data_IF_198718460492
#
_entry.id   IF_198718460492
#
_cell.length_a   1.000
_cell.length_b   1.000
_cell.length_c   1.000
_cell.angle_alpha   90.00
_cell.angle_beta   90.00
_cell.angle_gamma   90.00
#
_symmetry.space_group_name_H-M   'P 1'
#
loop_
_entity.id
_entity.type
_entity.pdbx_description
1 polymer ?
#
# COMPACT_ATOMS: atom_id res chain seq x y z
N UNK A 1 -69.75 44.95 -27.41
CA UNK A 1 -69.09 43.77 -27.72
C UNK A 1 -67.44 43.54 -27.25
N UNK A 2 -66.63 43.22 -26.27
CA UNK A 2 -65.88 43.33 -25.46
C UNK A 2 -64.65 42.46 -26.41
N UNK A 3 -63.22 43.63 -26.36
CA UNK A 3 -62.19 43.14 -26.83
C UNK A 3 -61.19 42.27 -25.73
N UNK A 4 -61.14 41.19 -25.78
CA UNK A 4 -60.28 40.56 -24.86
C UNK A 4 -58.71 40.37 -24.91
N UNK A 5 -58.36 40.99 -23.97
CA UNK A 5 -56.69 41.13 -24.32
C UNK A 5 -55.92 40.03 -23.94
N UNK A 6 -55.46 39.29 -23.75
CA UNK A 6 -54.69 38.66 -23.79
C UNK A 6 -53.47 38.38 -22.49
N UNK A 7 -53.48 38.09 -21.53
CA UNK A 7 -52.96 37.99 -19.95
C UNK A 7 -51.74 37.66 -20.76
N UNK A 8 -50.22 37.58 -21.07
CA UNK A 8 -49.06 36.61 -21.31
C UNK A 8 -48.15 36.54 -20.18
N UNK A 9 -48.70 35.38 -19.45
CA UNK A 9 -48.42 34.50 -18.35
C UNK A 9 -46.85 34.41 -18.40
N UNK A 10 -45.64 35.24 -18.04
CA UNK A 10 -43.98 34.56 -17.85
C UNK A 10 -43.83 33.93 -17.02
N UNK A 11 -43.79 32.70 -17.33
CA UNK A 11 -43.64 31.73 -16.24
C UNK A 11 -42.22 31.78 -16.01
N UNK A 12 -41.28 32.77 -14.91
CA UNK A 12 -39.93 32.24 -14.50
C UNK A 12 -39.87 31.14 -13.91
N UNK A 13 -39.27 29.98 -14.63
CA UNK A 13 -38.60 29.13 -13.92
C UNK A 13 -37.44 29.21 -13.13
N UNK A 14 -37.64 29.41 -12.16
CA UNK A 14 -36.42 30.15 -11.05
C UNK A 14 -35.47 28.18 -11.20
N UNK A 15 -34.76 27.57 -12.30
CA UNK A 15 -33.68 27.14 -12.12
C UNK A 15 -32.59 27.00 -10.86
N UNK A 16 -33.00 26.01 -10.20
CA UNK A 16 -32.04 25.54 -8.69
C UNK A 16 -30.54 25.23 -9.47
N UNK A 17 -29.72 25.99 -9.64
CA UNK A 17 -28.36 25.74 -9.89
C UNK A 17 -28.00 24.82 -9.02
N UNK A 18 -27.85 23.79 -9.01
CA UNK A 18 -27.22 23.00 -8.34
C UNK A 18 -25.43 23.57 -8.08
N UNK A 19 -25.47 24.07 -6.66
CA UNK A 19 -23.89 24.80 -6.71
C UNK A 19 -22.83 23.89 -6.85
N UNK A 20 -22.06 24.43 -7.92
CA UNK A 20 -20.83 23.73 -8.42
C UNK A 20 -19.75 23.97 -6.89
N UNK A 21 -19.43 23.18 -6.39
CA UNK A 21 -18.96 22.83 -5.21
C UNK A 21 -17.77 23.41 -5.33
N UNK A 22 -16.67 24.14 -5.34
CA UNK A 22 -15.34 24.94 -5.47
C UNK A 22 -15.27 24.84 -3.93
N UNK A 23 -14.65 24.41 -2.78
CA UNK A 23 -13.14 23.75 -3.17
C UNK A 23 -13.21 22.55 -1.89
N UNK A 24 -12.59 21.55 -2.43
CA UNK A 24 -12.26 20.49 -1.30
C UNK A 24 -11.43 20.78 -0.82
N UNK A 25 -11.37 21.50 0.45
CA UNK A 25 -10.48 22.17 1.19
C UNK A 25 -10.13 20.65 2.40
N UNK A 26 -8.83 20.04 2.04
CA UNK A 26 -8.02 19.09 3.34
C UNK A 26 -7.56 19.48 4.33
N UNK A 27 -7.72 19.05 5.32
CA UNK A 27 -7.44 19.58 6.70
C UNK A 27 -6.92 18.24 7.34
N UNK A 28 -6.48 18.28 8.67
CA UNK A 28 -5.89 17.04 9.03
C UNK A 28 -7.19 16.12 9.83
N UNK A 29 -8.19 16.76 9.83
CA UNK A 29 -9.43 15.60 10.43
C UNK A 29 -9.90 14.94 9.08
N UNK A 30 -8.91 15.17 7.87
CA UNK A 30 -10.19 14.61 6.40
C UNK A 30 -9.13 13.42 6.80
N UNK A 31 -7.28 13.37 7.08
CA UNK A 31 -6.81 12.31 7.44
C UNK A 31 -7.10 11.35 8.95
N UNK A 32 -7.92 10.67 9.25
CA UNK A 32 -8.26 10.41 10.18
C UNK A 32 -8.18 8.77 9.66
N UNK A 33 -8.36 7.97 11.39
CA UNK A 33 -8.30 6.18 10.98
C UNK A 33 -7.43 5.11 10.86
N UNK A 34 -7.39 3.94 10.05
CA UNK A 34 -6.43 3.20 9.78
C UNK A 34 -6.69 3.24 8.33
N UNK A 35 -4.95 3.32 7.31
CA UNK A 35 -4.69 2.70 6.60
C UNK A 35 -3.42 1.99 6.44
N UNK A 36 -3.94 0.81 5.33
CA UNK A 36 -2.73 0.02 4.90
C UNK A 36 -1.74 0.85 4.32
N UNK A 37 -0.86 0.58 4.35
CA UNK A 37 0.26 0.91 3.16
C UNK A 37 1.42 -0.12 2.93
N UNK A 38 1.65 0.07 1.46
CA UNK A 38 3.10 -0.34 1.17
C UNK A 38 4.03 0.56 0.60
N UNK A 39 5.06 0.10 0.59
CA UNK A 39 6.19 1.60 -0.05
C UNK A 39 7.16 0.19 -0.90
N UNK A 40 7.44 0.84 -1.85
CA UNK A 40 8.80 0.41 -2.82
C UNK A 40 10.06 1.36 -3.26
N UNK A 41 11.21 0.82 -3.15
CA UNK A 41 12.30 2.24 -4.17
C UNK A 41 13.57 1.53 -3.54
N UNK A 42 14.25 2.37 -3.26
CA UNK A 42 16.22 1.98 -3.48
C UNK A 42 16.30 3.18 -3.01
N UNK A 43 17.18 3.17 -1.37
CA UNK A 43 18.36 3.63 -0.95
C UNK A 43 19.92 3.72 -0.86
N UNK A 44 19.94 5.24 -1.79
CA UNK A 44 21.23 5.40 -2.66
C UNK A 44 22.01 5.94 -1.73
N UNK A 45 21.68 6.84 -1.10
CA UNK A 45 22.66 7.41 0.02
C UNK A 45 21.97 7.20 1.58
N UNK A 46 22.72 7.20 2.34
CA UNK A 46 22.37 7.42 3.87
C UNK A 46 23.65 7.72 4.56
N UNK A 47 23.12 8.61 6.06
CA UNK A 47 23.86 9.22 6.85
C UNK A 47 25.16 7.46 7.36
N UNK A 48 26.06 7.63 7.72
CA UNK A 48 26.79 6.52 7.85
C UNK A 48 26.37 5.35 8.76
N UNK A 49 25.63 5.45 9.65
CA UNK A 49 24.95 4.49 10.23
C UNK A 49 23.83 4.05 9.31
N UNK A 50 23.40 4.27 8.35
CA UNK A 50 22.34 3.77 7.81
C UNK A 50 23.22 3.14 6.78
N UNK A 51 24.36 2.57 6.66
CA UNK A 51 24.73 2.14 5.11
C UNK A 51 25.19 0.59 4.72
N UNK A 52 24.15 0.07 6.14
CA UNK A 52 24.11 -1.11 5.86
C UNK A 52 22.98 -1.70 5.35
N UNK A 53 21.68 -0.78 5.12
CA UNK A 53 20.95 -0.99 4.49
C UNK A 53 20.74 0.13 3.17
N UNK A 54 21.32 0.36 2.09
CA UNK A 54 21.63 0.79 1.10
C UNK A 54 21.29 -0.49 0.10
N UNK A 55 20.50 -0.10 -0.49
CA UNK A 55 19.73 -0.84 -1.79
C UNK A 55 18.60 -0.94 -1.74
N UNK A 56 17.91 -2.14 -1.87
CA UNK A 56 16.40 -1.99 -2.66
C UNK A 56 15.66 -2.48 -0.66
N UNK A 57 14.39 -1.25 -1.21
CA UNK A 57 13.32 -1.16 0.14
C UNK A 57 12.01 -2.23 -0.15
N UNK A 58 11.51 -2.93 0.51
CA UNK A 58 10.40 -2.85 0.53
C UNK A 58 9.73 -2.49 1.92
N UNK A 59 8.79 -2.22 1.89
CA UNK A 59 7.77 -1.83 3.40
C UNK A 59 6.07 -2.26 3.24
N UNK A 60 5.56 -2.76 4.39
CA UNK A 60 4.34 -2.79 4.65
C UNK A 60 3.97 -2.56 5.74
N UNK A 61 2.49 -1.81 6.21
CA UNK A 61 2.23 -1.56 7.22
C UNK A 61 0.95 -1.20 7.42
N UNK A 62 0.73 0.06 8.68
CA UNK A 62 -0.50 0.52 9.05
C UNK A 62 -0.31 1.98 9.20
N UNK A 63 -0.79 2.48 8.91
CA UNK A 63 -0.76 3.93 9.09
C UNK A 63 -1.63 4.47 10.59
N UNK A 64 -1.85 5.36 11.55
CA UNK A 64 -3.25 5.08 12.28
C UNK A 64 -2.81 6.64 12.68
N UNK A 65 -3.66 7.38 11.52
CA UNK A 65 -3.38 9.02 12.14
C UNK A 65 -5.03 9.57 12.93
N UNK A 66 -4.20 10.15 14.00
CA UNK A 66 -5.63 10.87 15.39
C UNK A 66 -6.51 12.02 14.19
N UNK A 67 -6.51 12.44 13.11
CA UNK A 67 -7.22 13.10 12.89
C UNK A 67 -6.81 14.75 13.52
N UNK A 68 -6.00 15.01 13.94
CA UNK A 68 -5.29 16.25 14.87
C UNK A 68 -3.52 16.44 14.61
N UNK A 69 -2.87 15.37 13.62
CA UNK A 69 -1.24 15.51 13.44
C UNK A 69 -0.57 14.85 13.93
N UNK A 70 -1.11 13.96 14.82
CA UNK A 70 -0.45 12.63 15.41
C UNK A 70 -0.65 11.34 14.69
N UNK A 71 0.80 10.59 14.73
CA UNK A 71 0.22 9.74 13.77
C UNK A 71 1.45 8.45 14.47
N UNK A 72 0.58 7.25 14.26
CA UNK A 72 1.50 6.40 14.69
C UNK A 72 1.34 4.75 13.34
N UNK A 73 2.69 4.35 13.49
CA UNK A 73 3.09 3.82 12.61
C UNK A 73 3.36 2.39 12.93
N UNK A 74 3.01 1.05 12.02
CA UNK A 74 2.95 -0.18 12.62
C UNK A 74 3.53 -0.47 11.03
N UNK A 75 5.07 -1.22 11.13
CA UNK A 75 5.52 -1.35 9.97
C UNK A 75 5.89 -3.14 10.34
N UNK A 76 6.50 -3.34 8.88
CA UNK A 76 7.40 -4.58 8.37
C UNK A 76 8.37 -4.12 7.05
N UNK A 77 9.17 -4.11 7.24
CA UNK A 77 10.89 -3.49 6.28
C UNK A 77 11.76 -4.37 5.72
N UNK A 78 11.91 -4.46 5.05
CA UNK A 78 12.92 -5.13 4.43
C UNK A 78 14.05 -4.55 3.82
N UNK A 79 15.26 -4.23 4.32
CA UNK A 79 16.12 -3.29 4.09
C UNK A 79 17.27 -4.21 3.27
N UNK A 80 17.41 -4.33 2.23
CA UNK A 80 18.13 -5.49 0.80
C UNK A 80 18.77 -6.53 1.98
N UNK A 81 17.31 -7.00 2.41
CA UNK A 81 17.27 -8.43 2.35
C UNK A 81 16.69 -8.48 4.29
N UNK A 82 17.60 -6.93 4.91
CA UNK A 82 17.41 -7.60 6.45
C UNK A 82 15.75 -7.06 6.65
N UNK A 83 15.26 -7.30 7.63
CA UNK A 83 13.64 -7.33 7.98
C UNK A 83 13.93 -6.54 9.59
N UNK A 84 13.26 -5.71 9.55
CA UNK A 84 13.35 -5.06 10.94
C UNK A 84 11.36 -4.22 10.88
N UNK A 85 10.78 -4.83 11.77
CA UNK A 85 9.95 -4.72 12.87
C UNK A 85 9.97 -3.46 13.34
N UNK A 86 8.89 -2.34 13.19
CA UNK A 86 8.78 -1.34 13.83
C UNK A 86 7.40 -0.55 14.28
N UNK A 87 7.27 -0.25 15.47
CA UNK A 87 5.95 0.47 15.82
C UNK A 87 6.82 2.09 15.46
N UNK A 88 6.42 3.27 15.26
CA UNK A 88 6.75 4.38 15.22
C UNK A 88 5.93 5.69 15.67
N UNK A 89 5.92 6.28 16.28
CA UNK A 89 5.30 7.37 16.84
C UNK A 89 5.65 8.43 15.39
N UNK A 90 4.46 9.33 15.02
CA UNK A 90 4.73 10.18 14.09
C UNK A 90 4.72 11.36 14.01
N UNK A 91 4.56 12.27 13.41
CA UNK A 91 3.06 13.70 13.08
C UNK A 91 3.40 13.68 11.80
N UNK A 92 2.02 14.48 11.55
CA UNK A 92 1.70 15.04 9.79
C UNK A 92 0.65 16.35 10.01
N UNK A 93 1.19 17.17 8.80
CA UNK A 93 -0.14 17.61 8.57
C UNK A 93 -0.45 17.91 7.23
N UNK A 94 -1.62 18.10 7.01
CA UNK A 94 -2.32 18.35 5.78
C UNK A 94 -2.65 19.84 5.19
N UNK A 95 -1.99 20.41 3.95
CA UNK A 95 -2.23 21.63 3.62
C UNK A 95 -4.17 21.38 2.92
N UNK A 96 -4.59 22.83 2.27
CA UNK A 96 -6.09 22.60 2.12
C UNK A 96 -6.34 21.89 0.49
N UNK A 97 -4.87 21.79 0.15
CA UNK A 97 -4.49 21.32 -1.53
C UNK A 97 -4.01 19.94 -1.13
N UNK A 98 -4.76 19.08 -0.10
CA UNK A 98 -4.88 17.57 -0.30
C UNK A 98 -3.35 16.90 -0.20
N UNK A 99 -2.28 17.24 -0.24
CA UNK A 99 -0.79 17.66 0.40
C UNK A 99 -0.61 17.16 1.60
N UNK A 100 0.06 16.30 1.86
CA UNK A 100 0.27 15.90 3.38
C UNK A 100 1.94 15.51 3.52
N UNK A 101 2.28 16.52 4.55
CA UNK A 101 3.50 15.95 5.10
C UNK A 101 3.69 15.65 6.19
N UNK A 102 4.76 13.94 6.34
CA UNK A 102 4.95 13.60 7.46
C UNK A 102 6.29 14.03 7.95
N UNK A 103 6.67 13.86 9.38
CA UNK A 103 7.73 13.64 9.85
C UNK A 103 7.63 12.72 11.20
N UNK A 104 8.60 11.65 10.70
CA UNK A 104 8.92 10.83 11.47
C UNK A 104 10.85 10.43 11.84
N UNK A 105 11.36 9.49 12.61
CA UNK A 105 12.69 9.00 12.75
C UNK A 105 12.15 7.58 12.30
N UNK A 106 13.06 7.17 11.73
CA UNK A 106 12.68 5.59 11.10
C UNK A 106 13.42 5.25 12.08
N UNK A 107 13.03 4.02 12.38
CA UNK A 107 13.59 3.11 13.31
C UNK A 107 14.74 2.49 14.08
N UNK A 108 15.03 1.97 14.30
CA UNK A 108 16.47 1.07 14.71
C UNK A 108 16.73 -0.07 13.65
N UNK A 109 17.66 0.07 13.19
CA UNK A 109 19.00 0.74 13.92
C UNK A 109 19.00 2.38 13.04
N UNK A 110 18.17 2.68 12.32
CA UNK A 110 18.29 4.00 11.43
C UNK A 110 18.51 4.63 12.32
N UNK A 111 17.49 5.25 12.72
CA UNK A 111 17.37 6.77 13.82
C UNK A 111 17.13 7.79 12.83
N UNK A 112 16.95 8.24 11.73
CA UNK A 112 17.14 9.04 10.85
C UNK A 112 16.44 9.44 10.71
N UNK A 113 15.99 10.66 10.87
CA UNK A 113 15.03 11.96 10.82
C UNK A 113 14.56 11.90 9.03
N UNK A 114 13.43 11.40 9.25
CA UNK A 114 12.57 11.51 7.57
C UNK A 114 11.62 12.09 7.56
N UNK A 115 11.53 13.03 5.92
CA UNK A 115 10.31 13.17 5.61
C UNK A 115 9.50 12.52 4.47
N UNK A 116 8.31 12.71 4.56
CA UNK A 116 7.28 12.10 3.41
C UNK A 116 6.35 13.02 3.06
N UNK A 117 6.18 13.36 1.79
CA UNK A 117 5.56 14.29 0.98
C UNK A 117 4.27 13.15 0.43
N UNK A 118 3.42 13.29 0.15
CA UNK A 118 1.75 12.56 -0.08
C UNK A 118 0.84 13.71 -0.75
N UNK A 119 -0.20 12.91 -1.65
CA UNK A 119 -1.30 13.47 -1.25
C UNK A 119 -2.44 12.69 -1.63
N UNK A 120 -3.40 13.26 -0.72
CA UNK A 120 -4.75 12.94 -0.17
C UNK A 120 -5.61 12.30 -1.53
N UNK A 121 -6.04 11.25 -1.75
CA UNK A 121 -7.07 11.73 -2.93
C UNK A 121 -8.42 10.80 -2.83
N UNK A 122 -9.56 10.58 -3.49
CA UNK A 122 -10.62 9.43 -3.61
C UNK A 122 -11.18 9.68 -2.39
N UNK A 123 -11.49 10.87 -2.13
CA UNK A 123 -12.13 11.31 -0.86
C UNK A 123 -11.64 10.98 0.79
N UNK A 124 -10.09 11.17 0.63
CA UNK A 124 -9.07 10.79 1.51
C UNK A 124 -9.24 9.11 1.59
N UNK A 125 -9.27 8.39 1.03
CA UNK A 125 -9.14 7.23 1.06
C UNK A 125 -8.10 6.00 0.33
N UNK A 126 -7.28 7.13 -0.23
CA UNK A 126 -6.27 6.84 -1.19
C UNK A 126 -4.98 7.86 -0.92
N UNK A 127 -3.38 7.18 -1.01
CA UNK A 127 -2.67 8.60 -0.79
C UNK A 127 -1.37 8.03 -1.27
N UNK A 128 -1.16 8.65 -2.58
CA UNK A 128 0.57 8.07 -3.19
C UNK A 128 1.47 9.18 -2.19
N UNK A 129 2.45 8.90 -1.68
CA UNK A 129 3.52 9.52 -0.60
C UNK A 129 5.32 8.77 -1.73
N UNK A 130 5.91 10.04 -1.39
CA UNK A 130 7.42 10.28 -1.54
C UNK A 130 8.14 10.23 -0.37
N UNK A 131 9.07 9.30 -0.31
CA UNK A 131 10.46 10.24 0.41
C UNK A 131 11.11 11.32 0.08
N UNK A 132 11.47 12.28 1.00
CA UNK A 132 11.50 13.66 0.37
C UNK A 132 13.39 13.52 1.17
N UNK A 133 13.02 13.37 2.50
CA UNK A 133 14.31 13.33 3.60
C UNK A 133 14.50 12.18 4.06
N UNK A 134 15.89 11.41 3.73
CA UNK A 134 16.87 11.98 3.44
C UNK A 134 17.09 12.17 1.94
N UNK A 135 18.16 12.82 1.47
CA UNK A 135 18.26 12.73 -0.13
C UNK A 135 18.96 11.84 -0.42
N UNK A 136 18.62 11.15 -1.90
CA UNK A 136 19.32 10.14 -2.40
C UNK A 136 19.08 8.73 -2.10
N UNK A 137 16.78 8.90 -2.16
CA UNK A 137 16.37 7.91 -2.17
C UNK A 137 15.70 8.59 -3.17
N UNK A 138 14.49 6.98 -3.73
CA UNK A 138 14.07 6.58 -4.57
C UNK A 138 12.57 5.90 -4.22
N UNK A 139 11.69 6.64 -3.19
CA UNK A 139 11.02 5.56 -2.88
C UNK A 139 9.63 6.21 -2.86
N UNK A 140 8.69 4.77 -2.96
CA UNK A 140 7.23 5.61 -3.18
C UNK A 140 6.43 4.62 -2.78
N UNK A 141 5.32 5.17 -2.05
CA UNK A 141 4.49 4.35 -1.16
C UNK A 141 2.99 5.07 -1.65
N UNK A 142 2.46 3.41 -1.04
CA UNK A 142 1.01 3.81 -1.62
C UNK A 142 -0.30 3.40 -0.18
N UNK A 143 -1.23 3.95 0.14
CA UNK A 143 -2.10 3.67 0.89
C UNK A 143 -3.17 4.02 1.01
N UNK A 144 -4.15 2.84 1.26
CA UNK A 144 -5.51 2.51 1.31
C UNK A 144 -6.19 2.35 2.26
N UNK A 145 -6.92 3.16 2.68
CA UNK A 145 -7.87 3.53 3.63
C UNK A 145 -8.52 2.34 4.28
N UNK A 146 -8.20 1.25 5.23
CA UNK A 146 -8.84 0.28 5.86
C UNK A 146 -10.53 0.63 6.42
N UNK A 147 -11.65 0.25 6.11
CA UNK A 147 -13.06 0.40 6.75
C UNK A 147 -12.96 -1.23 7.65
N UNK A 148 -12.04 -1.58 8.05
CA UNK A 148 -12.35 -3.00 8.54
C UNK A 148 -11.84 -2.52 10.42
N UNK A 149 -13.13 -3.02 11.21
CA UNK A 149 -12.94 -2.87 12.47
C UNK A 149 -12.62 -4.05 13.70
N UNK A 150 -12.53 -5.27 12.76
CA UNK A 150 -11.92 -6.10 12.84
C UNK A 150 -11.09 -7.09 11.71
N UNK A 151 -10.67 -8.15 12.21
CA UNK A 151 -9.78 -9.50 11.02
C UNK A 151 -9.87 -10.18 11.72
N UNK A 152 -10.68 -11.66 10.48
CA UNK A 152 -10.13 -12.73 11.05
C UNK A 152 -10.07 -13.72 9.74
N UNK A 153 -9.70 -14.64 10.22
CA UNK A 153 -9.47 -15.77 8.78
C UNK A 153 -10.34 -15.34 7.55
N UNK A 154 -11.96 -16.02 7.99
CA UNK A 154 -12.93 -15.09 7.05
C UNK A 154 -13.05 -13.52 6.36
N UNK A 155 -12.28 -12.48 7.00
CA UNK A 155 -11.95 -11.75 6.06
C UNK A 155 -10.82 -11.53 4.96
N UNK A 156 -10.17 -12.38 4.87
CA UNK A 156 -9.13 -13.21 4.32
C UNK A 156 -9.91 -14.18 3.38
N UNK A 157 -10.59 -14.70 3.20
CA UNK A 157 -11.50 -15.76 2.10
C UNK A 157 -11.63 -15.15 0.93
N UNK A 158 -10.97 -15.91 -0.32
CA UNK A 158 -11.68 -15.51 -1.45
C UNK A 158 -10.27 -16.04 -2.21
N UNK A 159 -10.28 -15.14 -3.49
CA UNK A 159 -9.60 -15.35 -5.09
C UNK A 159 -8.53 -14.14 -4.73
N UNK A 160 -7.36 -13.92 -4.70
CA UNK A 160 -6.36 -12.80 -4.90
C UNK A 160 -5.41 -13.14 -6.09
N UNK A 161 -5.11 -11.90 -6.77
CA UNK A 161 -3.91 -11.82 -7.47
C UNK A 161 -2.45 -11.58 -7.12
N UNK A 162 -1.60 -12.65 -7.53
CA UNK A 162 -0.60 -12.85 -6.80
C UNK A 162 0.71 -12.23 -7.87
N UNK A 163 1.35 -11.01 -7.27
CA UNK A 163 2.67 -10.75 -8.37
C UNK A 163 3.65 -10.34 -6.90
N UNK A 164 4.48 -11.01 -7.67
CA UNK A 164 5.99 -10.90 -6.72
C UNK A 164 7.00 -10.65 -7.39
N UNK A 165 8.26 -9.88 -7.17
CA UNK A 165 9.36 -9.30 -7.90
C UNK A 165 10.59 -9.51 -7.61
N UNK A 166 11.79 -9.44 -7.72
CA UNK A 166 12.99 -9.18 -7.14
C UNK A 166 14.23 -10.10 -6.75
N UNK A 167 15.22 -10.34 -6.70
CA UNK A 167 16.08 -11.17 -6.59
C UNK A 167 16.52 -12.59 -5.40
N UNK A 168 16.61 -13.74 -5.93
CA UNK A 168 16.27 -14.81 -5.28
C UNK A 168 18.00 -15.48 -5.67
N UNK A 169 18.51 -15.71 -4.44
CA UNK A 169 19.63 -16.41 -4.55
C UNK A 169 19.41 -17.97 -3.97
N UNK A 170 18.55 -18.29 -3.52
CA UNK A 170 17.73 -19.68 -3.32
C UNK A 170 16.50 -20.56 -4.10
N UNK A 171 16.68 -21.77 -4.89
CA UNK A 171 17.95 -22.29 -4.58
C UNK A 171 18.87 -21.76 -5.75
N UNK A 172 20.40 -21.99 -5.44
CA UNK A 172 21.58 -21.63 -6.32
C UNK A 172 21.03 -21.55 -7.82
N UNK A 173 20.46 -21.96 -8.44
CA UNK A 173 20.38 -22.88 -10.07
C UNK A 173 18.94 -21.79 -10.20
N UNK A 174 18.42 -21.26 -9.36
CA UNK A 174 17.43 -20.15 -9.86
C UNK A 174 17.86 -18.45 -9.61
N UNK A 175 18.80 -18.83 -9.20
CA UNK A 175 19.96 -17.08 -8.23
C UNK A 175 19.81 -16.70 -9.63
N UNK A 176 19.26 -15.18 -9.30
CA UNK A 176 18.68 -14.21 -10.12
C UNK A 176 17.44 -13.20 -9.75
N UNK A 177 17.36 -12.68 -11.04
CA UNK A 177 16.10 -11.72 -10.92
C UNK A 177 14.93 -12.87 -11.14
N UNK A 178 13.57 -12.81 -10.45
CA UNK A 178 12.68 -13.38 -10.64
C UNK A 178 11.32 -12.36 -10.76
N UNK A 179 10.54 -13.01 -11.33
CA UNK A 179 9.27 -12.57 -11.39
C UNK A 179 7.98 -13.52 -11.11
N UNK A 180 6.74 -13.34 -10.25
CA UNK A 180 6.06 -14.58 -10.38
C UNK A 180 4.59 -13.67 -10.57
N UNK A 181 3.33 -14.29 -11.38
CA UNK A 181 2.51 -14.01 -11.29
C UNK A 181 1.53 -15.30 -10.99
N UNK A 182 -0.03 -14.80 -10.48
CA UNK A 182 -0.92 -15.91 -10.35
C UNK A 182 -2.00 -15.78 -9.54
N UNK A 183 -2.70 -16.64 -9.05
CA UNK A 183 -3.86 -16.88 -8.25
C UNK A 183 -3.61 -17.48 -7.21
N UNK A 184 -4.30 -16.44 -6.03
CA UNK A 184 -4.00 -17.13 -4.73
C UNK A 184 -5.74 -17.50 -4.33
N UNK A 185 -5.76 -18.61 -3.35
CA UNK A 185 -7.61 -18.87 -2.95
C UNK A 185 -7.53 -19.11 -1.64
N UNK A 186 -7.94 -18.47 -0.70
CA UNK A 186 -7.98 -18.19 0.67
C UNK A 186 -9.00 -18.91 0.86
N UNK A 187 -9.30 -20.33 1.89
CA UNK A 187 -10.19 -20.90 2.41
C UNK A 187 -11.87 -20.19 2.88
N UNK A 188 -10.96 -19.03 3.92
CA UNK A 188 -11.70 -18.56 5.19
C UNK A 188 -11.57 -20.22 6.40
N UNK A 189 -10.80 -20.87 6.30
CA UNK A 189 -10.28 -21.43 7.34
C UNK A 189 -9.14 -21.71 7.57
N UNK A 190 -8.03 -20.93 7.36
CA UNK A 190 -6.68 -20.99 7.70
C UNK A 190 -5.67 -21.43 6.67
N UNK A 191 -6.55 -22.32 5.43
CA UNK A 191 -5.44 -22.83 4.64
C UNK A 191 -5.83 -21.79 2.87
N UNK A 192 -5.08 -22.20 1.87
CA UNK A 192 -4.60 -21.60 1.01
C UNK A 192 -4.14 -22.10 -0.31
N UNK A 193 -4.57 -22.21 -1.71
CA UNK A 193 -3.68 -22.73 -2.61
C UNK A 193 -3.74 -21.71 -3.27
N UNK A 194 -2.44 -21.89 -4.27
CA UNK A 194 -2.29 -20.72 -5.48
C UNK A 194 -1.32 -21.46 -6.48
N UNK A 195 -2.10 -20.93 -7.64
CA UNK A 195 -1.45 -20.97 -9.20
C UNK A 195 -0.92 -20.57 -9.53
N UNK A 196 0.84 -20.36 -10.08
CA UNK A 196 1.46 -19.26 -10.28
C UNK A 196 2.18 -19.70 -11.53
N UNK A 197 2.56 -18.79 -11.96
CA UNK A 197 4.06 -18.67 -13.38
C UNK A 197 4.56 -17.86 -12.77
N UNK A 198 6.14 -18.57 -12.59
CA UNK A 198 7.43 -17.24 -12.21
C UNK A 198 8.53 -18.17 -13.47
N UNK A 199 8.93 -16.56 -13.38
CA UNK A 199 10.16 -16.57 -14.61
C UNK A 199 11.51 -16.02 -13.56
N UNK A 200 11.96 -17.28 -13.54
CA UNK A 200 13.44 -17.14 -12.76
C UNK A 200 14.18 -16.90 -14.19
N UNK A 201 15.22 -15.47 -14.14
CA UNK A 201 16.44 -15.04 -15.04
C UNK A 201 16.12 -15.69 -16.23
N UNK A 202 15.25 -15.51 -17.02
CA UNK A 202 14.62 -16.09 -18.22
C UNK A 202 13.92 -17.79 -18.30
N UNK A 203 14.01 -18.43 -17.10
CA UNK A 203 13.39 -19.88 -16.91
C UNK A 203 12.41 -19.59 -16.66
N UNK A 204 10.65 -19.76 -17.34
CA UNK A 204 9.44 -19.86 -16.60
C UNK A 204 9.20 -20.93 -16.54
N UNK A 205 8.27 -21.12 -15.03
CA UNK A 205 8.33 -22.23 -14.33
C UNK A 205 6.80 -22.26 -13.90
N UNK A 206 5.71 -23.26 -14.27
CA UNK A 206 4.10 -23.33 -13.51
C UNK A 206 4.72 -23.73 -12.42
N UNK A 207 3.75 -23.18 -10.79
CA UNK A 207 4.02 -23.52 -9.71
C UNK A 207 2.58 -23.80 -8.88
N UNK A 208 2.47 -24.83 -8.43
CA UNK A 208 1.87 -24.68 -7.20
C UNK A 208 1.71 -24.64 -5.99
N UNK A 209 1.34 -24.27 -5.15
CA UNK A 209 1.97 -23.70 -3.63
C UNK A 209 0.51 -24.09 -3.04
N UNK A 210 0.71 -24.47 -2.29
CA UNK A 210 -0.29 -24.69 -0.90
C UNK A 210 -0.09 -24.29 0.60
N UNK A 211 -0.57 -24.25 1.56
CA UNK A 211 0.19 -23.76 2.34
C UNK A 211 -1.54 -23.21 3.28
N UNK A 212 -1.36 -22.71 4.43
CA UNK A 212 -1.82 -22.28 5.39
C UNK A 212 -1.60 -20.62 5.82
N UNK A 213 -2.43 -19.83 6.56
CA UNK A 213 -2.52 -18.44 6.95
C UNK A 213 -2.82 -18.59 8.18
N UNK A 214 -2.49 -17.19 8.71
CA UNK A 214 -2.74 -16.79 9.71
C UNK A 214 -3.12 -15.06 10.10
N UNK A 215 -4.59 -14.68 10.39
CA UNK A 215 -4.72 -13.58 10.47
C UNK A 215 -4.84 -12.80 11.64
N UNK A 216 -4.15 -11.76 12.25
CA UNK A 216 -3.72 -10.52 13.17
C UNK A 216 -5.26 -10.12 13.38
N UNK A 217 -5.10 -9.66 14.68
CA UNK A 217 -6.49 -8.48 15.11
C UNK A 217 -6.08 -7.23 14.73
N UNK A 218 -4.52 -7.43 14.29
CA UNK A 218 -3.82 -5.67 13.56
C UNK A 218 -4.29 -6.11 12.05
N UNK A 219 -5.23 -7.40 11.46
CA UNK A 219 -5.21 -7.05 10.33
C UNK A 219 -3.91 -7.83 9.41
N UNK A 220 -2.66 -7.97 10.00
CA UNK A 220 -1.70 -8.73 9.23
C UNK A 220 -2.23 -10.27 9.12
N UNK A 221 -2.10 -10.64 7.59
CA UNK A 221 -1.92 -12.17 6.99
C UNK A 221 -0.68 -12.25 6.82
N UNK A 222 -0.39 -13.76 7.60
CA UNK A 222 0.87 -14.56 7.63
C UNK A 222 1.00 -15.42 6.77
N UNK A 223 1.43 -15.69 5.50
CA UNK A 223 1.26 -17.08 4.91
C UNK A 223 2.37 -17.38 5.43
N UNK A 224 2.54 -19.19 5.32
CA UNK A 224 3.02 -20.32 5.26
C UNK A 224 3.00 -20.94 4.88
N UNK A 225 4.47 -21.52 4.10
CA UNK A 225 4.12 -22.53 3.04
C UNK A 225 5.33 -22.72 2.49
N UNK A 226 6.08 -24.10 1.90
CA UNK A 226 6.99 -24.15 1.51
C UNK A 226 7.29 -23.60 0.23
N UNK A 227 7.85 -22.83 -0.71
CA UNK A 227 8.40 -22.69 -1.55
C UNK A 227 8.62 -23.74 -2.74
N UNK A 228 8.60 -23.73 -3.97
CA UNK A 228 8.08 -25.12 -4.56
C UNK A 228 9.90 -25.30 -5.30
N UNK A 229 10.63 -26.21 -4.86
CA UNK A 229 11.85 -26.78 -4.90
C UNK A 229 11.76 -26.54 -6.37
N UNK A 230 11.87 -25.55 -7.82
CA UNK A 230 11.73 -25.49 -8.66
C UNK A 230 12.18 -26.42 -9.43
N UNK A 231 11.25 -27.28 -9.84
CA UNK A 231 10.79 -28.47 -10.67
C UNK A 231 12.04 -28.55 -11.13
N UNK A 232 12.98 -29.24 -10.93
CA UNK A 232 14.20 -30.01 -11.48
C UNK A 232 13.02 -30.96 -13.01
N UNK A 233 13.60 -30.32 -14.55
CA UNK A 233 12.59 -31.52 -15.37
C UNK A 233 11.30 -31.29 -15.63
N UNK A 234 10.90 -30.59 -17.03
CA UNK A 234 10.51 -31.70 -18.20
C UNK A 234 9.83 -30.36 -19.29
N UNK A 235 10.76 -30.23 -20.05
CA UNK A 235 10.41 -29.56 -21.36
C UNK A 235 9.53 -30.86 -22.11
N UNK A 236 8.30 -30.50 -22.19
CA UNK A 236 7.26 -31.02 -23.41
C UNK A 236 6.14 -29.98 -23.56
N UNK A 237 6.10 -29.57 -24.84
CA UNK A 237 6.23 -30.14 -26.14
C UNK A 237 7.23 -28.99 -26.49
#
# INVERSE_FOLDING_TARGET
MRISAGIIALCTTLGSYSGSQAATRCTDSDYSGAYAFSSIGTLVELPPEGRALLGTLLQAGRFLPDGKGGLFIETNASYNGIVINGDIPATYKVTPDCFINFDLVLPFPLSIPSKFVGVLSQNNRQMALLLTEPSGTVVKGDHYKQDLRFCGLKDFAGGYSVELHGTTNVPRNLAGRFQRIGRLVADGDGSFTATTIANYNGRVTPENITGTYTVSSKCYVTLNYTAPAAAGSEVIL
#
